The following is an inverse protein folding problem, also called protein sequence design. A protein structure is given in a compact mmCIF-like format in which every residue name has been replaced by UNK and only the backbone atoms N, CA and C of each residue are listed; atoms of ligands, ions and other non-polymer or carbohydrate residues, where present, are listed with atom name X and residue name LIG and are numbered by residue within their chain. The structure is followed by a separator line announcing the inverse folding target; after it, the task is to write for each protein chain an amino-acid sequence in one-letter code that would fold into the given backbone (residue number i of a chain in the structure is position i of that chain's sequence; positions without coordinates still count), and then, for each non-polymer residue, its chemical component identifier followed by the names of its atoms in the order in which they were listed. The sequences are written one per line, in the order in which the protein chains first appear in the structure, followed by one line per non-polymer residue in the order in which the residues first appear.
data_IF_072436911844
#
_entry.id   IF_072436911844
#
_cell.length_a   1.000
_cell.length_b   1.000
_cell.length_c   1.000
_cell.angle_alpha   90.00
_cell.angle_beta   90.00
_cell.angle_gamma   90.00
#
_symmetry.space_group_name_H-M   'P 1'
#
loop_
_entity.id
_entity.type
_entity.pdbx_description
1 polymer ?
#
# COMPACT_ATOMS: atom_id res chain seq x y z
N UNK A 1 4.85 -0.08 10.31
CA UNK A 1 5.69 -1.26 9.96
C UNK A 1 4.92 -2.16 11.93
N UNK A 2 5.47 -1.00 12.76
CA UNK A 2 5.22 -1.92 14.11
C UNK A 2 3.90 -1.88 14.77
N UNK A 3 2.96 -1.36 14.27
CA UNK A 3 1.60 -1.40 14.28
C UNK A 3 1.11 -2.70 13.66
N UNK A 4 1.33 -2.78 12.63
CA UNK A 4 1.06 -4.34 12.05
C UNK A 4 1.83 -5.83 12.48
N UNK A 5 3.02 -5.41 13.00
CA UNK A 5 4.05 -6.46 13.58
C UNK A 5 3.22 -6.79 15.10
N UNK A 6 2.83 -6.15 15.56
CA UNK A 6 1.78 -5.81 16.86
C UNK A 6 0.69 -6.58 16.98
N UNK A 7 -0.13 -6.22 15.72
CA UNK A 7 -1.11 -6.74 15.33
C UNK A 7 -1.40 -8.36 14.79
N UNK A 8 -0.37 -8.67 13.92
CA UNK A 8 -0.32 -9.95 13.96
C UNK A 8 0.54 -10.70 14.83
N UNK A 9 1.01 -10.19 15.93
CA UNK A 9 1.29 -11.13 17.14
C UNK A 9 0.40 -11.40 18.25
N UNK A 10 -0.79 -10.34 18.25
CA UNK A 10 -1.92 -10.18 18.69
C UNK A 10 -2.93 -10.87 18.93
N UNK A 11 -2.93 -11.24 17.49
CA UNK A 11 -3.56 -12.40 16.61
C UNK A 11 -3.14 -13.99 17.13
N UNK A 12 -1.90 -14.22 17.18
CA UNK A 12 -1.45 -15.44 18.03
C UNK A 12 -1.14 -15.32 19.50
N UNK A 13 -1.87 -14.59 19.98
CA UNK A 13 -1.43 -14.36 21.59
C UNK A 13 -0.21 -14.21 21.65
N UNK A 14 0.83 -13.83 21.36
CA UNK A 14 2.10 -13.75 21.71
C UNK A 14 2.49 -12.39 22.25
N UNK A 15 2.77 -12.18 22.94
CA UNK A 15 3.50 -10.63 23.46
C UNK A 15 4.54 -10.51 22.87
N UNK A 16 4.72 -9.54 22.31
CA UNK A 16 6.04 -9.27 21.99
C UNK A 16 6.46 -7.87 22.24
N UNK A 17 5.94 -7.25 22.92
CA UNK A 17 5.93 -5.68 23.82
C UNK A 17 7.68 -5.66 24.15
N UNK A 18 7.92 -6.55 24.91
CA UNK A 18 9.67 -6.25 25.15
C UNK A 18 10.67 -6.66 24.42
N UNK A 19 10.17 -7.14 23.30
CA UNK A 19 11.18 -7.69 22.11
C UNK A 19 10.92 -6.70 21.05
N UNK A 20 9.82 -5.68 20.62
CA UNK A 20 9.90 -4.62 19.65
C UNK A 20 10.43 -3.76 19.83
N UNK A 21 11.52 -3.59 19.27
CA UNK A 21 12.09 -1.89 19.23
C UNK A 21 11.54 -1.09 18.20
N UNK A 22 11.25 0.20 17.93
CA UNK A 22 10.47 0.74 17.17
C UNK A 22 11.70 2.15 16.86
N UNK A 23 12.01 2.15 15.31
CA UNK A 23 13.06 2.78 15.15
C UNK A 23 12.33 3.92 14.20
N UNK A 24 12.92 5.27 14.52
CA UNK A 24 12.23 6.22 13.67
C UNK A 24 12.49 6.14 12.43
N UNK A 25 12.19 6.94 11.27
CA UNK A 25 12.41 7.40 9.81
C UNK A 25 13.58 7.96 9.94
N UNK A 26 14.68 7.34 9.23
CA UNK A 26 15.79 7.76 9.10
C UNK A 26 16.56 7.37 10.46
N UNK A 27 16.34 6.53 11.35
CA UNK A 27 16.57 6.27 12.65
C UNK A 27 18.14 5.40 12.25
N UNK A 28 18.52 5.00 13.29
CA UNK A 28 19.76 4.25 13.41
C UNK A 28 19.54 3.16 14.69
N UNK A 29 20.36 2.10 14.65
CA UNK A 29 20.05 0.60 15.35
C UNK A 29 21.47 0.17 15.37
N UNK A 30 22.22 -0.06 16.42
CA UNK A 30 23.47 -0.04 16.63
C UNK A 30 23.16 -1.84 17.39
N UNK A 31 23.87 -3.03 16.64
CA UNK A 31 23.70 -4.57 16.75
C UNK A 31 24.84 -4.87 16.73
N UNK A 32 25.68 -4.62 17.54
CA UNK A 32 27.34 -5.08 17.29
C UNK A 32 27.52 -6.39 16.68
N UNK A 33 28.63 -6.37 15.88
CA UNK A 33 29.18 -5.96 15.02
C UNK A 33 28.44 -4.71 13.92
N UNK A 34 27.73 -4.92 14.16
CA UNK A 34 27.11 -4.13 12.79
C UNK A 34 25.99 -2.73 13.37
N UNK A 35 26.38 -1.46 12.47
CA UNK A 35 25.54 -0.34 12.75
C UNK A 35 25.01 0.04 11.72
N UNK A 36 23.44 -0.02 11.75
CA UNK A 36 22.66 0.00 10.70
C UNK A 36 21.49 1.01 10.88
N UNK A 37 21.74 2.01 9.84
CA UNK A 37 20.55 3.39 9.35
C UNK A 37 19.92 2.97 8.19
N UNK A 38 18.57 3.29 8.93
CA UNK A 38 17.27 3.42 8.27
C UNK A 38 17.31 4.45 6.90
N UNK A 39 17.06 4.12 5.37
CA UNK A 39 17.08 5.35 4.97
C UNK A 39 15.47 5.46 4.11
N UNK A 40 14.97 6.23 3.98
CA UNK A 40 13.33 6.21 3.65
C UNK A 40 13.68 6.38 2.04
N UNK A 41 12.68 5.56 1.70
CA UNK A 41 12.26 5.31 0.34
C UNK A 41 11.29 5.41 -0.14
N UNK A 42 10.69 5.20 -1.47
CA UNK A 42 9.57 5.36 -1.89
C UNK A 42 8.71 3.96 -2.47
N UNK A 43 7.10 3.55 -1.74
CA UNK A 43 6.93 2.17 -2.47
C UNK A 43 5.64 2.82 -2.28
N UNK A 44 4.62 1.67 -2.34
CA UNK A 44 3.36 1.60 -2.38
C UNK A 44 2.99 1.49 -0.72
N UNK A 45 3.44 0.81 -0.22
CA UNK A 45 3.51 0.42 1.32
C UNK A 45 3.90 1.57 2.27
N UNK A 46 3.27 1.82 3.29
CA UNK A 46 3.65 2.86 4.40
C UNK A 46 5.30 2.85 4.65
N UNK A 47 6.15 3.86 4.45
CA UNK A 47 7.30 3.74 4.80
C UNK A 47 7.99 2.76 5.04
N UNK A 48 8.07 2.96 3.65
CA UNK A 48 9.60 1.54 2.76
C UNK A 48 11.03 2.41 3.43
N UNK A 49 11.73 1.69 3.95
CA UNK A 49 12.83 2.04 4.50
C UNK A 49 13.96 1.14 3.52
N UNK A 50 14.73 1.29 2.93
CA UNK A 50 16.56 0.57 2.78
C UNK A 50 17.35 0.72 3.89
N UNK A 51 18.67 -0.52 4.00
CA UNK A 51 18.94 -0.17 5.50
C UNK A 51 20.37 -0.25 4.75
N UNK A 52 21.11 0.95 5.12
CA UNK A 52 22.78 1.01 5.45
C UNK A 52 23.40 0.16 6.43
N UNK A 53 23.66 -0.73 5.62
CA UNK A 53 24.22 -1.53 7.04
C UNK A 53 26.34 -1.19 7.15
N UNK A 54 26.83 -0.80 8.03
CA UNK A 54 27.90 -1.19 8.20
C UNK A 54 28.59 -2.18 8.67
N UNK A 55 29.48 -2.69 8.62
CA UNK A 55 30.00 -3.91 9.25
C UNK A 55 31.61 -3.76 9.01
N UNK A 56 32.26 -5.09 9.77
CA UNK A 56 33.36 -5.02 9.80
C UNK A 56 34.23 -4.90 8.54
N UNK A 57 33.43 -5.35 7.33
CA UNK A 57 34.30 -5.48 6.32
C UNK A 57 33.84 -4.61 5.03
N UNK A 58 32.83 -3.87 5.28
CA UNK A 58 32.26 -2.49 4.45
C UNK A 58 30.80 -2.49 4.83
N UNK A 59 30.55 -1.46 3.91
CA UNK A 59 28.79 -1.11 3.75
C UNK A 59 28.15 -1.83 2.87
N UNK A 60 26.83 -2.21 3.21
CA UNK A 60 25.97 -2.99 2.12
C UNK A 60 24.49 -2.09 2.26
N UNK A 61 24.51 -2.25 1.08
CA UNK A 61 22.78 -0.84 1.00
C UNK A 61 21.88 -2.47 0.42
N UNK A 62 21.15 -2.42 1.08
CA UNK A 62 19.85 -3.50 1.08
C UNK A 62 18.76 -2.12 0.57
N UNK A 63 18.11 -1.86 -0.01
CA UNK A 63 17.09 -1.48 -1.04
C UNK A 63 15.75 -1.97 0.10
N UNK A 64 15.35 -2.93 0.10
CA UNK A 64 14.32 -3.97 -0.09
C UNK A 64 13.03 -3.23 -1.02
N UNK A 65 11.98 -3.22 -1.25
CA UNK A 65 11.05 -3.10 -2.17
C UNK A 65 11.20 -1.70 -2.60
N UNK A 66 11.67 -0.68 -3.85
CA UNK A 66 11.28 0.50 -3.91
C UNK A 66 10.92 0.84 -5.11
N UNK A 67 10.72 2.20 -5.17
CA UNK A 67 10.79 2.67 -6.40
C UNK A 67 10.92 3.96 -6.78
N UNK A 68 11.80 5.06 -7.15
CA UNK A 68 11.56 6.80 -7.35
C UNK A 68 10.48 7.43 -7.53
N UNK A 69 9.17 7.55 -6.40
CA UNK A 69 8.14 8.07 -6.94
C UNK A 69 8.81 9.54 -6.96
N UNK A 70 8.40 10.50 -7.66
CA UNK A 70 8.87 11.44 -7.90
C UNK A 70 7.54 12.94 -7.13
N UNK A 71 6.62 12.23 -7.08
CA UNK A 71 5.21 12.97 -6.27
C UNK A 71 4.40 12.17 -5.42
N UNK A 72 4.81 11.34 -4.39
CA UNK A 72 4.10 10.11 -3.72
C UNK A 72 3.39 10.89 -2.97
N UNK A 73 2.22 10.29 -2.83
CA UNK A 73 0.77 10.56 -2.38
C UNK A 73 0.38 10.66 -0.83
N UNK A 74 1.81 9.60 -0.17
CA UNK A 74 1.78 9.17 1.32
C UNK A 74 3.49 9.05 1.63
N UNK A 75 4.00 9.52 2.81
CA UNK A 75 4.96 9.43 3.10
C UNK A 75 6.00 10.48 2.23
N UNK A 76 7.00 10.30 2.90
CA UNK A 76 8.68 11.84 2.76
C UNK A 76 8.30 10.71 1.22
N UNK A 77 9.34 11.86 0.39
CA UNK A 77 10.36 11.71 -0.73
C UNK A 77 11.36 11.27 -0.35
N UNK A 78 11.86 10.18 -1.67
CA UNK A 78 13.78 10.25 -1.31
C UNK A 78 14.23 11.31 -1.18
N UNK A 79 15.49 11.23 -0.45
CA UNK A 79 16.38 11.79 -0.18
C UNK A 79 17.64 11.59 -1.02
N UNK A 80 17.66 12.17 -1.87
CA UNK A 80 18.58 11.96 -3.35
C UNK A 80 19.82 12.02 -2.82
N UNK A 81 20.15 13.52 -2.10
CA UNK A 81 21.14 13.53 -1.57
C UNK A 81 21.98 12.49 -0.74
N UNK A 82 21.13 11.92 0.19
CA UNK A 82 21.18 11.10 1.21
C UNK A 82 21.96 9.70 0.62
N UNK A 83 21.19 9.61 -0.36
CA UNK A 83 22.02 8.67 -1.32
C UNK A 83 22.57 8.31 -2.03
N UNK A 84 22.93 9.62 -2.82
CA UNK A 84 24.64 9.95 -3.50
C UNK A 84 25.30 9.78 -2.51
N UNK A 85 25.33 10.68 -1.20
CA UNK A 85 26.31 10.58 -0.17
C UNK A 85 26.52 8.84 0.43
N UNK A 86 25.70 8.06 0.42
CA UNK A 86 26.30 6.87 0.54
C UNK A 86 26.66 6.17 -0.85
N UNK A 87 26.69 6.02 -1.95
CA UNK A 87 27.15 5.87 -2.43
C UNK A 87 28.70 6.38 -2.58
N UNK A 88 28.70 7.97 -2.46
CA UNK A 88 30.15 8.43 -2.64
C UNK A 88 31.03 8.17 -1.44
N UNK A 89 30.66 7.63 -0.39
CA UNK A 89 30.99 7.10 0.78
C UNK A 89 31.55 5.45 0.48
N UNK A 90 30.79 4.99 -0.37
CA UNK A 90 31.76 3.59 -1.05
C UNK A 90 30.32 2.80 -0.23
N UNK A 91 30.46 1.75 -1.48
CA UNK A 91 29.32 0.78 -0.94
C UNK A 91 29.87 -0.49 -1.39
N UNK A 92 29.91 -1.72 -0.44
CA UNK A 92 31.13 -2.81 -1.22
C UNK A 92 30.05 -3.54 -1.77
N UNK A 93 28.69 -3.94 -1.09
CA UNK A 93 27.60 -4.76 -1.87
C UNK A 93 26.63 -4.04 -1.84
N UNK A 94 25.69 -3.94 -2.97
CA UNK A 94 24.28 -3.36 -2.75
C UNK A 94 23.27 -4.84 -2.96
N UNK A 95 22.37 -4.84 -2.41
CA UNK A 95 21.15 -5.89 -2.89
C UNK A 95 19.93 -5.19 -2.70
N UNK A 96 19.57 -5.35 -4.28
CA UNK A 96 18.87 -4.32 -4.52
C UNK A 96 17.20 -4.65 -5.23
N UNK A 97 16.15 -4.08 -5.11
CA UNK A 97 14.93 -4.96 -5.99
C UNK A 97 15.16 -4.63 -7.44
N UNK A 98 15.63 -6.00 -8.13
CA UNK A 98 15.35 -6.35 -9.47
C UNK A 98 14.40 -6.25 -10.19
N UNK A 99 12.73 -6.36 -9.67
CA UNK A 99 11.41 -6.85 -10.40
C UNK A 99 11.32 -6.53 -11.56
N UNK A 100 11.61 -4.99 -11.96
CA UNK A 100 11.70 -4.13 -12.94
C UNK A 100 12.87 -3.90 -13.78
N UNK A 101 13.76 -4.78 -13.72
CA UNK A 101 15.28 -4.17 -14.21
C UNK A 101 15.37 -4.36 -15.63
N UNK A 102 14.12 -5.28 -16.40
CA UNK A 102 14.44 -5.45 -17.88
C UNK A 102 13.01 -4.44 -18.12
N UNK A 103 12.57 -3.41 -17.63
CA UNK A 103 11.34 -2.84 -17.84
C UNK A 103 11.88 -1.70 -18.09
N UNK A 104 12.37 -1.30 -19.29
CA UNK A 104 12.16 0.09 -20.17
C UNK A 104 11.53 1.41 -19.28
N UNK A 105 11.93 2.62 -19.14
CA UNK A 105 11.29 3.95 -18.75
C UNK A 105 11.37 4.07 -17.12
N UNK A 106 10.45 4.95 -16.84
CA UNK A 106 10.32 5.35 -15.31
C UNK A 106 9.13 4.91 -14.89
N UNK A 107 9.14 4.44 -13.82
CA UNK A 107 7.93 4.17 -13.00
C UNK A 107 7.22 5.42 -12.89
N UNK A 108 5.58 5.41 -13.22
CA UNK A 108 4.52 6.42 -12.96
C UNK A 108 4.57 6.90 -11.61
N UNK A 109 4.28 7.66 -11.50
CA UNK A 109 3.48 8.63 -9.56
C UNK A 109 2.33 8.26 -9.44
N UNK A 110 2.15 7.37 -8.24
CA UNK A 110 0.77 7.39 -7.79
C UNK A 110 -0.36 8.50 -8.24
N UNK A 111 0.32 9.64 -7.95
CA UNK A 111 -0.56 11.11 -8.44
C UNK A 111 -1.19 11.31 -9.72
N UNK A 112 -0.35 10.50 -10.71
CA UNK A 112 -0.81 10.19 -11.97
C UNK A 112 -1.94 8.93 -12.25
N UNK A 113 -1.42 8.14 -11.19
CA UNK A 113 -2.79 6.64 -11.08
C UNK A 113 -4.14 7.47 -10.54
N UNK A 114 -3.86 8.51 -9.17
CA UNK A 114 -4.65 8.99 -8.75
C UNK A 114 -6.04 10.14 -9.93
N UNK A 115 -4.96 10.81 -10.60
CA UNK A 115 -5.87 11.61 -11.84
C UNK A 115 -6.24 11.00 -12.91
N UNK A 116 -5.82 9.61 -13.19
CA UNK A 116 -6.34 8.67 -14.35
C UNK A 116 -7.76 8.27 -13.71
N UNK A 117 -7.43 7.74 -12.41
CA UNK A 117 -8.94 7.26 -11.75
C UNK A 117 -9.96 7.74 -11.82
N UNK A 118 -9.51 8.86 -11.32
CA UNK A 118 -10.64 10.51 -10.95
C UNK A 118 -11.60 10.25 -12.10
N UNK A 119 -10.54 10.90 -13.81
CA UNK A 119 -11.30 10.62 -14.55
C UNK A 119 -12.14 9.55 -15.51
N UNK A 120 -11.67 8.18 -14.96
CA UNK A 120 -12.37 6.66 -15.31
C UNK A 120 -14.07 6.98 -14.23
N UNK A 121 -13.55 6.79 -13.12
CA UNK A 121 -14.54 6.71 -12.49
C UNK A 121 -15.97 8.09 -12.65
N UNK A 122 -15.33 9.15 -12.63
CA UNK A 122 -16.67 10.38 -13.31
C UNK A 122 -17.38 9.83 -14.51
N UNK A 123 -16.73 9.07 -15.41
CA UNK A 123 -17.81 8.70 -16.38
C UNK A 123 -18.49 7.46 -16.26
N UNK A 124 -18.27 6.76 -15.02
CA UNK A 124 -19.31 5.61 -14.35
C UNK A 124 -20.34 6.05 -13.79
N UNK A 125 -21.44 5.66 -14.34
CA UNK A 125 -23.12 5.71 -13.65
C UNK A 125 -23.51 4.51 -12.81
N UNK A 126 -22.56 4.02 -12.71
CA UNK A 126 -23.08 2.91 -11.29
C UNK A 126 -21.85 2.72 -10.56
N UNK A 127 -22.31 1.20 -9.81
CA UNK A 127 -21.68 0.86 -8.53
C UNK A 127 -20.13 0.53 -9.36
N UNK A 128 -19.08 0.76 -8.46
CA UNK A 128 -17.92 0.45 -8.58
C UNK A 128 -17.36 -0.17 -7.78
N UNK A 129 -16.41 -1.50 -8.31
CA UNK A 129 -15.74 -2.64 -7.46
C UNK A 129 -14.36 -1.82 -7.91
N UNK A 130 -13.07 -1.02 -6.65
CA UNK A 130 -12.13 -1.35 -7.28
C UNK A 130 -11.02 -2.41 -6.54
N UNK A 131 -10.54 -3.21 -7.16
CA UNK A 131 -9.50 -3.98 -6.19
C UNK A 131 -8.25 -3.88 -6.57
N UNK A 132 -7.58 -3.43 -5.58
CA UNK A 132 -5.97 -3.08 -5.20
C UNK A 132 -5.48 -4.49 -3.93
N UNK A 133 -4.06 -3.89 -4.14
CA UNK A 133 -3.40 -4.95 -3.17
C UNK A 133 -3.79 -3.73 -1.39
N UNK A 134 -4.16 -4.93 -0.31
CA UNK A 134 -4.10 -4.17 0.52
C UNK A 134 -3.12 -3.63 1.32
N UNK A 135 -1.97 -3.46 1.52
CA UNK A 135 -0.63 -2.88 1.45
C UNK A 135 -0.24 -1.66 1.12
N UNK A 136 -1.11 -1.29 -0.25
CA UNK A 136 -1.08 -0.10 -1.40
C UNK A 136 -1.63 0.99 -0.59
N UNK A 137 -1.45 1.32 0.56
CA UNK A 137 -2.21 2.78 0.81
C UNK A 137 -1.96 3.79 0.45
N UNK A 138 -0.93 4.34 -0.66
CA UNK A 138 -1.07 4.97 -2.05
C UNK A 138 -2.66 4.94 -2.98
N UNK A 139 -2.53 3.57 -3.29
CA UNK A 139 -4.02 3.26 -4.04
C UNK A 139 -5.00 3.36 -2.87
N UNK A 140 -4.96 3.07 -1.82
CA UNK A 140 -6.16 2.92 -0.95
C UNK A 140 -6.63 4.70 -0.99
N UNK A 141 -6.02 5.63 -0.27
CA UNK A 141 -5.92 7.10 -0.49
C UNK A 141 -6.79 7.81 -1.31
N UNK A 142 -6.17 7.13 -2.85
CA UNK A 142 -6.40 7.74 -4.02
C UNK A 142 -8.09 7.30 -4.17
N UNK A 143 -8.42 6.22 -3.76
CA UNK A 143 -9.96 5.22 -4.24
C UNK A 143 -10.90 6.58 -3.19
N UNK A 144 -10.06 6.44 -1.92
CA UNK A 144 -11.15 7.55 -1.03
C UNK A 144 -11.18 9.00 -1.29
N UNK A 145 -10.25 9.38 -2.09
CA UNK A 145 -9.90 10.61 -2.96
C UNK A 145 -11.09 10.84 -4.19
N UNK A 146 -10.89 9.72 -4.62
CA UNK A 146 -11.83 9.49 -5.75
C UNK A 146 -13.66 9.53 -5.75
N UNK A 147 -13.43 8.91 -4.56
CA UNK A 147 -15.04 8.61 -3.81
C UNK A 147 -15.71 10.26 -3.73
N UNK A 148 -14.51 10.73 -2.58
CA UNK A 148 -15.46 12.15 -2.24
C UNK A 148 -15.39 13.17 -3.08
N UNK A 149 -14.71 13.31 -4.36
CA UNK A 149 -14.58 13.99 -5.77
C UNK A 149 -16.00 13.88 -6.15
N UNK A 150 -16.05 12.70 -6.36
CA UNK A 150 -17.33 11.78 -7.46
C UNK A 150 -18.87 11.70 -6.43
N UNK A 151 -18.43 12.35 -5.48
CA UNK A 151 -19.85 12.62 -3.48
C UNK A 151 -20.45 10.99 -4.23
N UNK A 152 -19.48 10.15 -3.58
CA UNK A 152 -19.72 8.85 -3.46
C UNK A 152 -19.27 8.01 -2.09
N UNK A 153 -19.82 6.81 -1.72
CA UNK A 153 -19.66 6.81 -0.19
C UNK A 153 -18.82 5.62 -1.07
N UNK A 154 -17.76 5.10 0.34
CA UNK A 154 -17.14 3.85 -0.28
C UNK A 154 -17.01 2.67 1.18
N UNK A 155 -17.44 1.27 0.88
CA UNK A 155 -17.17 0.46 1.64
C UNK A 155 -15.65 -0.69 1.77
N UNK A 156 -15.19 -0.73 2.51
CA UNK A 156 -14.34 -1.98 2.47
C UNK A 156 -14.69 -2.70 2.19
N UNK A 157 -13.97 -3.99 1.76
CA UNK A 157 -13.94 -5.10 1.24
C UNK A 157 -13.13 -6.24 1.46
N UNK A 158 -13.06 -6.99 2.50
CA UNK A 158 -11.50 -7.98 3.24
C UNK A 158 -10.86 -7.78 4.22
N UNK A 159 -10.74 -9.05 4.98
CA UNK A 159 -9.96 -8.45 6.30
C UNK A 159 -9.04 -7.86 6.14
N UNK A 160 -7.60 -7.85 5.44
CA UNK A 160 -6.87 -7.07 5.35
C UNK A 160 -6.77 -5.87 4.85
N UNK A 161 -7.68 -5.49 3.89
CA UNK A 161 -8.22 -4.16 3.74
C UNK A 161 -8.80 -3.55 4.89
N UNK A 162 -9.51 -3.62 6.00
CA UNK A 162 -9.55 -3.24 7.22
C UNK A 162 -8.57 -3.18 7.98
N UNK A 163 -7.82 -4.20 8.17
CA UNK A 163 -6.45 -4.05 8.96
C UNK A 163 -5.67 -2.33 8.77
N UNK A 164 -5.06 -3.24 7.37
CA UNK A 164 -4.25 -1.80 7.17
C UNK A 164 -5.05 -0.28 7.14
N UNK A 165 -6.10 -0.17 6.89
CA UNK A 165 -6.40 0.73 6.76
C UNK A 165 -6.55 2.04 8.52
N UNK A 166 -7.31 0.88 9.32
CA UNK A 166 -6.93 0.96 10.77
C UNK A 166 -5.23 1.39 11.31
N UNK A 167 -4.41 0.65 10.88
CA UNK A 167 -3.00 0.57 10.91
C UNK A 167 -2.78 2.23 10.32
N UNK A 168 -2.83 2.25 8.95
CA UNK A 168 -2.40 3.61 8.53
C UNK A 168 -3.63 4.83 9.14
N UNK A 169 -4.13 4.91 10.28
CA UNK A 169 -5.20 5.37 10.41
C UNK A 169 -4.45 5.74 11.64
N UNK A 170 -4.20 4.56 12.57
CA UNK A 170 -3.27 4.93 13.87
C UNK A 170 -2.26 5.39 13.59
N UNK A 171 -0.92 5.20 12.50
CA UNK A 171 0.03 5.38 11.97
C UNK A 171 0.16 7.24 11.60
N UNK A 172 -1.26 7.50 12.03
CA UNK A 172 -1.37 9.28 10.92
C UNK A 172 -1.49 9.21 10.10
N UNK A 173 -1.18 8.26 9.14
CA UNK A 173 -1.86 8.26 7.71
C UNK A 173 -3.52 8.20 7.37
N UNK A 174 -4.18 8.65 6.26
CA UNK A 174 -5.09 8.83 6.36
C UNK A 174 -6.60 9.56 6.83
N UNK A 175 -6.07 10.25 7.83
CA UNK A 175 -6.61 10.65 8.66
C UNK A 175 -7.97 11.53 8.37
N UNK A 176 -7.37 12.10 7.06
CA UNK A 176 -8.50 12.99 6.54
C UNK A 176 -9.25 12.71 5.42
N UNK A 177 -9.56 11.33 5.28
CA UNK A 177 -10.17 10.09 4.50
C UNK A 177 -11.72 10.66 5.09
N UNK A 178 -12.98 10.56 3.94
CA UNK A 178 -14.14 10.26 4.94
C UNK A 178 -14.52 8.56 5.08
N UNK A 179 -15.24 8.37 6.27
CA UNK A 179 -14.82 7.02 6.75
C UNK A 179 -15.59 6.06 6.37
N UNK A 180 -15.54 5.01 5.74
CA UNK A 180 -15.59 3.71 5.13
C UNK A 180 -17.42 3.43 5.72
N UNK A 181 -18.12 3.22 5.56
CA UNK A 181 -19.18 2.01 5.87
C UNK A 181 -19.01 0.83 5.38
N UNK A 182 -19.79 0.31 6.17
CA UNK A 182 -19.72 -1.71 6.78
C UNK A 182 -20.62 -2.05 4.98
N UNK A 183 -20.24 -2.78 4.85
CA UNK A 183 -20.52 -3.63 3.47
C UNK A 183 -21.82 -3.90 3.31
N UNK A 184 -22.58 -4.26 4.84
CA UNK A 184 -24.60 -4.73 5.01
C UNK A 184 -24.55 -3.14 4.65
N UNK A 185 -24.49 -2.48 5.16
CA UNK A 185 -24.88 -1.00 5.00
C UNK A 185 -25.28 -0.34 3.54
N UNK A 186 -24.48 -0.81 2.78
CA UNK A 186 -23.87 -0.06 1.85
C UNK A 186 -24.63 -0.99 0.58
N UNK A 187 -25.23 -1.37 0.85
CA UNK A 187 -26.47 -2.46 0.74
C UNK A 187 -27.51 -1.47 -0.18
N UNK A 188 -27.95 -0.99 0.96
CA UNK A 188 -29.03 0.08 1.30
C UNK A 188 -28.70 1.39 0.01
N UNK A 189 -27.01 1.70 -0.04
CA UNK A 189 -26.79 2.56 -0.91
C UNK A 189 -27.45 2.38 -2.28
N UNK A 190 -27.51 3.96 -3.38
CA UNK A 190 -27.95 3.68 -4.98
C UNK A 190 -26.70 3.29 -5.08
N UNK A 191 -26.57 2.76 -6.56
CA UNK A 191 -25.37 2.46 -7.32
C UNK A 191 -24.67 2.87 -7.83
N UNK A 192 -25.12 3.91 -7.83
CA UNK A 192 -24.29 5.47 -8.24
C UNK A 192 -23.52 6.07 -7.28
N UNK A 193 -23.72 6.20 -6.33
CA UNK A 193 -23.23 6.72 -5.20
C UNK A 193 -22.43 5.64 -4.30
N UNK A 194 -21.90 4.83 -4.75
CA UNK A 194 -21.15 3.46 -3.60
C UNK A 194 -20.06 3.29 -4.45
N UNK A 195 -18.69 2.96 -3.87
CA UNK A 195 -17.57 2.41 -4.42
C UNK A 195 -17.28 1.27 -3.26
N UNK A 196 -16.90 0.40 -3.95
CA UNK A 196 -15.92 -1.00 -3.17
C UNK A 196 -14.72 -0.86 -3.55
N UNK A 197 -13.81 -1.03 -2.16
CA UNK A 197 -12.38 -1.00 -2.30
C UNK A 197 -12.43 -2.43 -1.88
N UNK A 198 -11.78 -3.55 -2.64
CA UNK A 198 -11.80 -4.40 -2.06
C UNK A 198 -10.36 -5.07 -2.07
N UNK A 199 -9.85 -6.59 -1.83
CA UNK A 199 -8.73 -7.49 -1.90
C UNK A 199 -8.96 -8.57 -3.07
N UNK A 200 -8.15 -9.39 -3.86
CA UNK A 200 -7.96 -10.19 -4.52
C UNK A 200 -7.89 -9.42 -6.07
N UNK A 201 -6.91 -8.61 -6.26
CA UNK A 201 -6.31 -8.04 -7.79
C UNK A 201 -5.75 -8.90 -8.39
N UNK A 202 -5.29 -10.00 -7.73
CA UNK A 202 -4.34 -11.01 -8.49
C UNK A 202 -5.47 -12.91 -9.04
N UNK A 203 -6.35 -12.43 -8.38
CA UNK A 203 -7.38 -13.94 -8.96
C UNK A 203 -6.82 -14.68 -7.25
N UNK A 204 -6.51 -13.98 -5.83
CA UNK A 204 -6.32 -15.32 -5.73
C UNK A 204 -7.34 -15.59 -4.45
N UNK A 205 -7.94 -16.91 -4.62
CA UNK A 205 -8.43 -17.83 -4.26
C UNK A 205 -9.83 -17.43 -3.33
N UNK A 206 -8.83 -16.59 -2.05
CA UNK A 206 -9.26 -15.91 -0.73
C UNK A 206 -9.78 -14.76 -1.10
N UNK A 207 -9.57 -14.01 -1.93
CA UNK A 207 -9.81 -12.72 -2.01
C UNK A 207 -11.41 -12.15 -1.89
N UNK A 208 -11.28 -10.86 -1.70
CA UNK A 208 -12.80 -10.59 -1.64
C UNK A 208 -13.23 -10.31 -2.85
N UNK A 209 -12.67 -10.38 -4.17
CA UNK A 209 -12.70 -10.36 -5.30
C UNK A 209 -13.11 -11.55 -6.28
N UNK A 210 -12.62 -12.38 -5.97
CA UNK A 210 -12.67 -13.72 -6.33
C UNK A 210 -14.15 -14.43 -5.67
N UNK A 211 -14.59 -13.91 -4.37
CA UNK A 211 -15.72 -14.08 -3.88
C UNK A 211 -17.15 -13.70 -4.38
N UNK A 212 -16.97 -12.19 -5.04
CA UNK A 212 -17.46 -11.20 -5.86
C UNK A 212 -18.01 -11.80 -6.39
N UNK A 213 -16.87 -12.45 -7.61
CA UNK A 213 -17.25 -12.61 -8.63
C UNK A 213 -17.64 -14.36 -9.09
N UNK A 214 -17.38 -14.94 -8.08
CA UNK A 214 -18.43 -16.35 -7.74
C UNK A 214 -19.30 -16.21 -6.91
N UNK A 215 -20.24 -15.26 -6.75
CA UNK A 215 -21.85 -14.84 -5.99
C UNK A 215 -21.70 -15.29 -4.65
N UNK A 216 -20.43 -15.33 -3.97
CA UNK A 216 -20.49 -16.25 -2.77
C UNK A 216 -20.32 -14.89 -1.68
N UNK A 217 -20.00 -13.56 -1.99
CA UNK A 217 -19.41 -13.28 -1.02
C UNK A 217 -21.10 -12.48 -0.48
N UNK A 218 -21.19 -12.40 1.08
CA UNK A 218 -22.05 -12.50 1.58
C UNK A 218 -23.23 -11.16 1.87
N UNK A 219 -22.59 -9.66 0.83
CA UNK A 219 -22.48 -8.52 1.19
C UNK A 219 -22.80 -7.84 0.07
N UNK A 220 -21.97 -8.38 -1.08
CA UNK A 220 -21.49 -7.43 -2.08
C UNK A 220 -21.81 -8.74 -3.67
N UNK A 221 -22.11 -7.85 -4.57
CA UNK A 221 -22.21 -8.80 -5.36
C UNK A 221 -22.44 -7.78 -6.90
N UNK A 222 -22.05 -8.41 -7.90
CA UNK A 222 -21.99 -7.58 -8.87
C UNK A 222 -23.40 -7.74 -9.94
N UNK A 223 -23.65 -6.66 -10.39
CA UNK A 223 -25.00 -6.49 -11.51
C UNK A 223 -24.87 -5.90 -13.05
N UNK A 224 -25.70 -5.97 -13.82
CA UNK A 224 -25.57 -5.59 -15.03
C UNK A 224 -25.27 -3.84 -15.14
N UNK A 225 -24.26 -3.70 -15.54
CA UNK A 225 -23.66 -1.92 -15.93
C UNK A 225 -22.52 -2.10 -14.50
N UNK A 226 -22.88 -2.35 -13.67
CA UNK A 226 -21.48 -2.07 -12.94
C UNK A 226 -19.79 -2.14 -13.37
N UNK A 227 -19.16 -1.85 -12.53
CA UNK A 227 -17.93 -1.75 -13.17
C UNK A 227 -17.09 -2.30 -12.05
N UNK A 228 -15.90 -2.79 -12.57
CA UNK A 228 -14.63 -3.26 -11.81
C UNK A 228 -13.29 -3.01 -12.40
N UNK A 229 -12.74 -2.42 -11.64
CA UNK A 229 -11.22 -1.84 -11.40
C UNK A 229 -10.26 -2.42 -11.14
N UNK A 230 -9.33 -3.58 -12.30
CA UNK A 230 -8.29 -3.56 -11.16
C UNK A 230 -6.70 -2.80 -11.02
N UNK A 231 -6.97 -2.49 -9.81
CA UNK A 231 -5.89 -0.93 -10.06
C UNK A 231 -4.17 -2.07 -9.27
N UNK A 232 -4.03 -2.68 -9.75
CA UNK A 232 -3.00 -3.66 -9.96
C UNK A 232 -2.12 -3.92 -10.76
N UNK A 233 -1.07 -4.02 -11.32
CA UNK A 233 0.09 -4.64 -12.05
C UNK A 233 -0.16 -6.19 -12.26
N UNK A 234 -0.71 -6.95 -13.23
CA UNK A 234 -0.55 -8.39 -13.46
C UNK A 234 0.82 -8.96 -13.10
N UNK A 235 0.74 -9.85 -12.09
CA UNK A 235 1.90 -10.33 -11.90
C UNK A 235 2.13 -11.66 -12.51
N UNK A 236 3.00 -12.38 -13.34
CA UNK A 236 3.34 -13.23 -13.54
C UNK A 236 3.29 -14.90 -12.98
N UNK A 237 2.17 -15.54 -13.10
CA UNK A 237 1.75 -16.70 -12.67
C UNK A 237 0.48 -16.96 -11.97
N UNK A 238 0.27 -15.69 -12.13
CA UNK A 238 -1.50 -15.24 -11.61
C UNK A 238 -2.70 -15.26 -12.40
#
# INVERSE_FOLDING_TARGET
TSVLVREKFKEKKIDITSHLKVVELNGNLDLDPFKIEFVTLTHSILEPNGLKINTPAGTILHTGDWKCDPDPLIGKKIDEEKLKKIGDDGVLAMICDSTNVFSMGRAGSEMDVRKNMLNLIQRLKKRIIVTSFASNVARMESVFYCAEKTGRQISLVGRSMHRIFKAAKECGYLKKVIEPIDARDAKNISRDKIIYLCTGSQGEPMGAMMRIANYVHPDVYIEKNDAVIFSSKIIPGN
#
